data_IF_133672211455
#
_entry.id   IF_133672211455
#
_cell.length_a   1.000
_cell.length_b   1.000
_cell.length_c   1.000
_cell.angle_alpha   90.00
_cell.angle_beta   90.00
_cell.angle_gamma   90.00
#
_symmetry.space_group_name_H-M   'P 1'
#
loop_
_entity.id
_entity.type
_entity.pdbx_description
1 polymer ?
#
# COMPACT_ATOMS: atom_id res chain seq x y z
N UNK A 1 -14.54 4.77 28.52
CA UNK A 1 -14.30 5.47 27.44
C UNK A 1 -12.61 5.76 27.68
N UNK A 2 -11.84 5.43 28.62
CA UNK A 2 -10.38 5.41 28.96
C UNK A 2 -9.76 4.82 27.95
N UNK A 3 -10.37 3.09 27.72
CA UNK A 3 -9.56 2.29 26.92
C UNK A 3 -9.84 2.51 25.41
N UNK A 4 -11.01 3.48 25.24
CA UNK A 4 -10.96 4.14 23.60
C UNK A 4 -10.09 5.07 22.85
N UNK A 5 -10.12 5.87 24.20
CA UNK A 5 -9.33 7.10 24.45
C UNK A 5 -7.57 6.59 23.55
N UNK A 6 -7.43 5.60 24.68
CA UNK A 6 -6.13 4.89 24.54
C UNK A 6 -5.66 4.35 23.17
N UNK A 7 -6.82 3.85 22.74
CA UNK A 7 -7.21 2.99 20.95
C UNK A 7 -6.90 4.18 20.06
N UNK A 8 -7.59 5.39 19.82
CA UNK A 8 -7.47 6.25 19.27
C UNK A 8 -6.13 7.10 19.45
N UNK A 9 -5.68 7.06 20.91
CA UNK A 9 -4.22 7.83 20.66
C UNK A 9 -2.90 6.77 19.99
N UNK A 10 -3.23 6.25 20.44
CA UNK A 10 -2.15 4.77 19.67
C UNK A 10 -2.57 4.30 18.35
N UNK A 11 -3.49 4.90 17.60
CA UNK A 11 -4.07 4.80 16.27
C UNK A 11 -3.48 5.46 15.80
N UNK A 12 -3.38 7.21 16.42
CA UNK A 12 -3.12 8.99 16.00
C UNK A 12 -1.63 8.11 15.79
N UNK A 13 -0.46 8.12 17.12
CA UNK A 13 0.76 7.53 17.17
C UNK A 13 1.16 6.89 15.88
N UNK A 14 0.73 5.56 15.90
CA UNK A 14 0.86 4.63 14.50
C UNK A 14 1.05 5.79 13.59
N UNK A 15 0.05 6.04 12.91
CA UNK A 15 0.07 6.67 11.79
C UNK A 15 0.86 8.03 11.83
N UNK A 16 1.18 8.68 12.51
CA UNK A 16 2.14 9.69 12.66
C UNK A 16 3.64 9.00 12.97
N UNK A 17 3.65 7.94 13.21
CA UNK A 17 4.70 7.26 13.12
C UNK A 17 5.43 6.52 11.46
N UNK A 18 4.39 6.00 11.49
CA UNK A 18 4.46 5.30 9.70
C UNK A 18 4.50 7.11 8.72
N UNK A 19 3.77 7.85 8.82
CA UNK A 19 4.42 9.10 8.05
C UNK A 19 5.20 9.94 7.75
N UNK A 20 5.66 9.88 9.58
CA UNK A 20 7.25 10.46 9.56
C UNK A 20 8.66 9.89 9.73
N UNK A 21 8.27 8.41 9.27
CA UNK A 21 9.51 7.56 8.74
C UNK A 21 9.63 7.64 7.07
N UNK A 22 8.92 8.35 6.12
CA UNK A 22 9.02 8.82 4.98
C UNK A 22 10.24 9.94 4.96
N UNK A 23 10.20 11.09 6.12
CA UNK A 23 10.41 12.08 5.78
C UNK A 23 12.30 12.11 6.35
N UNK A 24 12.83 10.76 6.50
CA UNK A 24 14.40 10.26 6.51
C UNK A 24 15.26 11.44 6.37
N UNK A 25 16.41 11.74 6.28
CA UNK A 25 17.54 12.27 5.80
C UNK A 25 17.99 11.95 4.07
N UNK A 26 17.81 12.37 3.04
CA UNK A 26 18.21 12.38 1.55
C UNK A 26 19.08 11.82 1.75
N UNK A 27 19.77 10.46 1.53
CA UNK A 27 20.40 9.78 1.14
C UNK A 27 20.25 9.58 -0.74
N UNK A 28 21.59 10.43 -1.38
CA UNK A 28 20.73 9.99 -3.25
C UNK A 28 21.13 8.64 -3.46
N UNK A 29 19.81 8.48 -3.25
CA UNK A 29 19.45 6.72 -3.90
C UNK A 29 19.60 6.54 -5.34
N UNK A 30 20.64 5.81 -5.51
CA UNK A 30 20.70 5.40 -7.04
C UNK A 30 19.47 4.77 -7.62
N UNK A 31 19.09 4.99 -8.45
CA UNK A 31 17.90 4.23 -9.09
C UNK A 31 18.44 2.51 -9.44
N UNK A 32 19.57 2.05 -9.26
CA UNK A 32 19.99 0.78 -9.67
C UNK A 32 19.73 0.24 -8.12
N UNK A 33 19.68 1.00 -7.15
CA UNK A 33 20.03 0.44 -5.38
C UNK A 33 18.27 0.78 -5.24
N UNK A 34 17.49 1.39 -6.03
CA UNK A 34 16.23 1.52 -5.73
C UNK A 34 15.11 0.25 -6.45
N UNK A 35 15.54 -0.01 -7.15
CA UNK A 35 14.91 -1.92 -8.02
C UNK A 35 15.28 -2.64 -7.07
N UNK A 36 16.10 -2.64 -6.33
CA UNK A 36 17.11 -3.71 -5.60
C UNK A 36 15.77 -3.79 -4.04
N UNK A 37 15.60 -2.70 -3.48
CA UNK A 37 14.35 -2.54 -2.45
C UNK A 37 13.24 -2.44 -2.77
N UNK A 38 12.48 -2.41 -4.02
CA UNK A 38 10.71 -2.59 -4.15
C UNK A 38 10.78 -4.23 -3.69
N UNK A 39 9.88 -4.42 -3.29
CA UNK A 39 9.03 -5.76 -2.86
C UNK A 39 7.91 -6.06 -4.07
N UNK A 40 8.33 -7.13 -4.53
CA UNK A 40 7.41 -7.35 -5.40
C UNK A 40 5.85 -7.34 -4.48
N UNK A 41 4.72 -7.29 -5.40
CA UNK A 41 3.49 -7.46 -4.81
C UNK A 41 2.56 -8.15 -5.90
N UNK A 42 2.19 -9.26 -5.62
CA UNK A 42 1.14 -9.85 -6.43
C UNK A 42 0.16 -9.39 -5.83
N UNK A 43 -0.60 -8.81 -7.14
CA UNK A 43 -2.31 -7.93 -7.37
C UNK A 43 -3.40 -9.14 -6.95
N UNK A 44 -2.71 -9.62 -8.03
CA UNK A 44 -4.12 -10.79 -8.24
C UNK A 44 -4.06 -11.74 -6.67
N UNK A 45 -2.98 -12.60 -6.09
CA UNK A 45 -3.33 -13.28 -4.76
C UNK A 45 -3.80 -12.14 -3.45
N UNK A 46 -3.03 -10.68 -3.82
CA UNK A 46 -3.71 -9.68 -2.67
C UNK A 46 -5.51 -9.48 -2.80
N UNK A 47 -6.38 -9.77 -4.10
CA UNK A 47 -7.27 -9.41 -4.46
C UNK A 47 -8.32 -10.71 -3.96
N UNK A 48 -7.56 -11.85 -4.23
CA UNK A 48 -8.08 -13.07 -3.72
C UNK A 48 -8.47 -13.43 -1.95
N UNK A 49 -7.47 -12.66 -1.57
CA UNK A 49 -7.24 -12.37 -0.26
C UNK A 49 -7.94 -11.74 0.46
N UNK A 50 -8.64 -10.91 0.04
CA UNK A 50 -10.00 -9.27 0.12
C UNK A 50 -11.12 -9.83 -0.42
N UNK A 51 -11.16 -10.92 -1.48
CA UNK A 51 -12.36 -11.13 -2.09
C UNK A 51 -13.67 -11.25 -1.06
N UNK A 52 -14.30 -10.53 -0.87
CA UNK A 52 -15.61 -10.91 0.15
C UNK A 52 -16.41 -12.37 0.07
N UNK A 53 -16.82 -12.41 -1.34
CA UNK A 53 -17.46 -14.05 -2.11
C UNK A 53 -16.52 -15.18 -1.58
N UNK A 54 -15.64 -14.98 -1.43
CA UNK A 54 -14.26 -16.21 -0.71
C UNK A 54 -14.83 -16.63 0.61
N UNK A 55 -14.70 -15.26 0.85
CA UNK A 55 -15.26 -15.24 2.50
C UNK A 55 -16.40 -15.58 2.94
N UNK A 56 -17.24 -15.25 2.11
CA UNK A 56 -18.82 -15.93 2.46
C UNK A 56 -18.74 -17.31 2.14
N UNK A 57 -18.09 -17.75 1.40
CA UNK A 57 -18.19 -19.24 0.80
C UNK A 57 -17.46 -19.71 1.91
N UNK A 58 -16.06 -19.41 2.38
CA UNK A 58 -15.49 -20.10 3.90
C UNK A 58 -16.67 -19.59 4.87
N UNK A 59 -17.56 -18.88 5.11
CA UNK A 59 -18.35 -18.95 6.62
C UNK A 59 -19.27 -19.60 6.41
N UNK A 60 -19.91 -20.14 5.17
CA UNK A 60 -21.12 -21.25 5.05
C UNK A 60 -20.64 -22.59 5.05
N UNK A 61 -19.41 -22.95 4.71
CA UNK A 61 -18.60 -24.16 4.49
C UNK A 61 -18.14 -24.68 5.71
N UNK A 62 -17.58 -23.62 6.50
CA UNK A 62 -16.72 -23.86 7.83
C UNK A 62 -17.31 -23.95 9.16
N UNK A 63 -16.69 -24.45 10.40
CA UNK A 63 -16.72 -24.72 11.54
C UNK A 63 -16.61 -23.02 12.07
N UNK A 64 -17.49 -22.57 13.08
CA UNK A 64 -16.97 -20.90 13.06
C UNK A 64 -15.39 -20.66 13.76
N UNK A 65 -15.34 -21.78 14.24
CA UNK A 65 -13.75 -21.78 14.55
C UNK A 65 -12.61 -21.91 13.88
N UNK A 66 -12.93 -22.77 13.02
CA UNK A 66 -11.96 -22.91 11.31
C UNK A 66 -11.85 -21.61 10.86
N UNK A 67 -13.32 -21.40 10.42
CA UNK A 67 -13.82 -20.15 10.03
C UNK A 67 -12.70 -18.67 10.05
N UNK A 68 -12.64 -18.32 12.11
CA UNK A 68 -12.06 -17.73 12.67
C UNK A 68 -10.46 -17.47 11.95
N UNK A 69 -10.24 -19.47 12.50
CA UNK A 69 -8.69 -19.36 12.31
C UNK A 69 -8.21 -18.70 11.22
N UNK A 70 -8.59 -19.56 10.32
CA UNK A 70 -8.54 -18.68 8.52
C UNK A 70 -8.59 -17.51 7.73
N UNK A 71 -9.30 -16.63 8.59
CA UNK A 71 -9.80 -15.49 8.17
C UNK A 71 -8.50 -14.75 8.98
N UNK A 72 -8.71 -14.85 10.10
CA UNK A 72 -7.12 -14.40 10.84
C UNK A 72 -6.17 -14.49 9.72
N UNK A 73 -5.35 -15.50 8.98
CA UNK A 73 -4.54 -15.80 8.41
C UNK A 73 -4.27 -15.33 7.00
N UNK A 74 -5.79 -14.84 6.65
CA UNK A 74 -6.40 -14.14 5.54
C UNK A 74 -6.06 -12.96 5.70
N UNK A 75 -6.41 -12.29 6.45
CA UNK A 75 -5.92 -10.85 7.13
C UNK A 75 -4.54 -10.37 7.34
N UNK A 76 -3.81 -11.44 8.06
CA UNK A 76 -2.49 -11.30 7.97
C UNK A 76 -1.86 -11.09 6.74
N UNK A 77 -2.39 -12.02 6.06
CA UNK A 77 -1.10 -11.88 4.93
C UNK A 77 -1.90 -10.52 3.88
N UNK A 78 -2.94 -10.45 3.94
CA UNK A 78 -3.45 -8.99 3.06
C UNK A 78 -2.69 -7.81 3.92
N UNK A 79 -2.39 -7.82 5.68
CA UNK A 79 -1.50 -6.93 6.18
C UNK A 79 -0.34 -6.58 5.44
N UNK A 80 0.44 -7.79 5.35
CA UNK A 80 1.62 -7.84 4.90
C UNK A 80 1.97 -7.32 3.18
N UNK A 81 0.92 -7.89 2.23
CA UNK A 81 0.96 -6.96 1.41
C UNK A 81 0.50 -5.70 1.19
N UNK A 82 -0.22 -4.93 2.17
CA UNK A 82 -0.80 -3.51 2.16
C UNK A 82 0.97 -2.86 2.50
N UNK A 83 1.65 -3.80 3.58
CA UNK A 83 2.88 -3.19 4.32
C UNK A 83 4.26 -3.12 3.14
N UNK A 84 3.80 -4.29 2.21
CA UNK A 84 4.66 -3.49 0.95
C UNK A 84 4.55 -2.82 0.03
N UNK A 85 3.63 -2.47 -0.08
CA UNK A 85 2.85 -1.47 -0.80
C UNK A 85 3.40 -0.01 -0.40
N UNK A 86 3.42 0.11 0.76
CA UNK A 86 3.25 1.22 1.63
C UNK A 86 4.85 1.17 1.24
N UNK A 87 5.83 0.44 2.04
CA UNK A 87 7.26 0.54 1.33
C UNK A 87 7.72 0.90 0.21
N UNK A 88 7.23 0.50 -1.03
CA UNK A 88 7.32 0.86 -2.03
C UNK A 88 7.10 2.11 -2.54
N UNK A 89 5.96 2.83 -1.98
CA UNK A 89 6.03 3.91 -1.71
C UNK A 89 6.63 4.91 -0.83
N UNK A 90 7.28 4.15 0.09
CA UNK A 90 8.25 5.48 0.86
C UNK A 90 9.30 5.79 -0.67
N UNK A 91 10.39 4.49 -0.87
CA UNK A 91 11.07 4.12 -1.86
C UNK A 91 10.70 5.35 -3.11
N UNK A 92 9.49 5.35 -3.71
CA UNK A 92 9.09 6.47 -4.63
C UNK A 92 9.04 7.84 -3.85
N UNK A 93 8.53 7.91 -2.57
CA UNK A 93 8.95 9.05 -2.65
C UNK A 93 9.93 10.05 -2.37
N UNK A 94 11.38 8.75 -1.78
CA UNK A 94 12.69 9.41 -1.71
C UNK A 94 13.18 9.78 -3.34
N UNK A 95 12.57 8.82 -4.11
CA UNK A 95 12.82 9.01 -5.54
C UNK A 95 12.00 10.64 -6.33
N UNK A 96 10.79 10.94 -6.05
CA UNK A 96 10.01 11.90 -6.27
C UNK A 96 10.96 13.29 -5.71
N UNK A 97 11.44 13.26 -4.59
CA UNK A 97 12.34 14.18 -3.77
C UNK A 97 13.11 14.63 -4.62
N UNK A 98 14.43 13.41 -5.04
CA UNK A 98 15.32 14.18 -5.88
C UNK A 98 15.08 13.98 -6.56
N UNK A 99 14.35 14.06 -7.87
CA UNK A 99 13.78 14.70 -8.84
C UNK A 99 13.45 15.96 -9.33
N UNK A 100 12.06 15.97 -7.83
CA UNK A 100 12.35 17.33 -8.20
C UNK A 100 13.25 18.79 -7.39
N UNK A 101 13.79 18.08 -7.31
CA UNK A 101 15.59 19.30 -7.36
C UNK A 101 16.50 19.50 -8.42
N UNK A 102 15.97 18.31 -9.90
CA UNK A 102 16.21 18.79 -10.59
C UNK A 102 16.33 20.03 -11.53
N UNK A 103 17.47 20.30 -12.33
CA UNK A 103 17.40 21.71 -13.21
C UNK A 103 16.63 21.62 -13.97
N UNK A 104 15.96 20.58 -14.35
CA UNK A 104 14.84 20.23 -16.03
C UNK A 104 13.87 20.11 -15.17
N UNK A 105 12.58 21.15 -15.82
CA UNK A 105 11.65 21.89 -15.19
C UNK A 105 10.49 20.80 -15.24
N UNK A 106 10.14 19.77 -16.98
CA UNK A 106 10.23 18.48 -16.82
C UNK A 106 10.12 17.24 -15.90
N UNK A 107 11.45 16.80 -15.45
CA UNK A 107 11.97 16.44 -14.47
C UNK A 107 11.55 16.41 -13.02
N UNK A 108 11.35 18.21 -12.95
CA UNK A 108 10.75 18.64 -11.09
C UNK A 108 9.69 18.11 -11.17
N UNK A 109 8.48 18.44 -12.47
CA UNK A 109 7.20 18.42 -12.24
C UNK A 109 6.60 16.85 -12.40
N UNK A 110 7.76 15.85 -13.07
CA UNK A 110 6.71 14.64 -12.90
C UNK A 110 7.37 14.25 -11.16
N UNK A 111 8.74 14.75 -10.75
CA UNK A 111 9.00 14.42 -9.34
C UNK A 111 8.00 15.00 -8.50
N UNK A 112 7.46 15.72 -8.79
CA UNK A 112 6.36 16.61 -8.07
C UNK A 112 5.11 15.55 -7.84
N UNK A 113 4.14 15.24 -9.07
CA UNK A 113 3.99 13.80 -8.95
C UNK A 113 4.03 12.95 -8.64
N UNK A 114 5.38 12.03 -8.56
CA UNK A 114 5.48 11.01 -7.87
C UNK A 114 4.94 11.22 -6.42
N UNK A 115 5.98 12.01 -5.62
CA UNK A 115 5.55 12.39 -4.12
C UNK A 115 4.09 12.63 -3.98
N UNK A 116 3.37 13.31 -4.87
CA UNK A 116 2.11 13.20 -4.27
C UNK A 116 1.58 12.27 -4.14
N UNK A 117 1.83 11.17 -5.43
CA UNK A 117 1.43 9.74 -5.41
C UNK A 117 1.31 9.06 -4.30
N UNK A 118 3.05 9.08 -3.95
CA UNK A 118 3.45 8.34 -2.93
C UNK A 118 2.67 8.34 -1.54
N UNK A 119 2.56 9.77 -1.52
CA UNK A 119 2.05 10.08 -0.05
C UNK A 119 0.72 9.16 0.33
N UNK A 120 -0.21 10.03 -0.66
CA UNK A 120 -1.45 9.43 -0.90
C UNK A 120 -1.35 8.13 -0.30
N UNK A 121 -1.12 6.92 -1.42
CA UNK A 121 -0.64 5.51 -1.00
C UNK A 121 -0.43 5.50 0.48
N UNK A 122 0.70 6.08 0.93
CA UNK A 122 0.89 5.63 2.19
C UNK A 122 -0.06 5.94 2.87
N UNK A 123 -1.07 6.74 3.11
CA UNK A 123 -2.15 7.09 3.57
C UNK A 123 -2.88 6.06 4.20
N UNK A 124 -3.34 5.66 2.56
CA UNK A 124 -3.93 4.93 2.08
C UNK A 124 -4.08 3.55 2.37
N UNK A 125 -2.57 3.25 2.67
CA UNK A 125 -2.12 1.86 3.45
C UNK A 125 -2.08 1.85 4.69
N UNK A 126 -1.83 2.85 5.34
CA UNK A 126 -1.82 3.07 6.90
C UNK A 126 -3.40 2.56 7.20
N UNK A 127 -4.59 3.91 6.98
CA UNK A 127 -5.85 3.33 6.85
C UNK A 127 -6.04 1.64 6.54
N UNK A 128 -5.79 1.44 5.50
CA UNK A 128 -5.69 0.03 5.15
C UNK A 128 -5.79 -0.94 6.37
N UNK A 129 -4.20 -0.94 6.84
CA UNK A 129 -3.59 -1.17 7.98
C UNK A 129 -4.23 -1.64 9.36
N UNK A 130 -4.84 0.24 9.63
CA UNK A 130 -5.79 0.11 10.80
C UNK A 130 -6.70 -0.73 10.34
N UNK A 131 -7.40 -0.91 9.38
CA UNK A 131 -8.71 -1.39 9.54
C UNK A 131 -8.78 -2.96 9.55
N UNK A 132 -7.49 -3.16 9.18
CA UNK A 132 -7.54 -4.80 9.02
C UNK A 132 -7.14 -5.49 10.10
N UNK A 133 -5.96 -4.87 11.11
CA UNK A 133 -5.67 -4.85 12.32
C UNK A 133 -6.88 -4.99 13.39
N UNK A 134 -8.10 -4.27 12.74
CA UNK A 134 -9.07 -4.05 13.88
C UNK A 134 -10.23 -5.12 13.56
N UNK A 135 -9.80 -5.00 12.17
CA UNK A 135 -10.59 -6.74 11.54
C UNK A 135 -10.23 -8.12 12.01
N UNK A 136 -8.86 -8.32 12.45
CA UNK A 136 -8.25 -8.96 13.52
C UNK A 136 -8.80 -9.32 14.54
N UNK A 137 -8.80 -7.97 15.25
CA UNK A 137 -8.87 -8.04 17.02
C UNK A 137 -10.37 -8.41 16.94
N UNK A 138 -11.04 -8.11 16.32
CA UNK A 138 -12.87 -8.06 16.28
C UNK A 138 -13.67 -8.50 15.21
N UNK A 139 -13.51 -10.17 14.64
CA UNK A 139 -13.80 -11.15 13.65
C UNK A 139 -15.02 -11.00 13.28
N UNK A 140 -15.99 -10.48 14.18
CA UNK A 140 -17.15 -10.79 14.09
C UNK A 140 -18.04 -9.35 13.90
N UNK A 141 -17.28 -8.23 13.15
CA UNK A 141 -18.03 -7.55 12.78
C UNK A 141 -17.88 -7.03 11.33
N UNK A 142 -19.00 -7.18 10.41
CA UNK A 142 -19.19 -6.98 8.94
C UNK A 142 -18.84 -6.27 8.82
N UNK A 143 -17.75 -6.12 8.29
CA UNK A 143 -16.64 -4.16 7.82
C UNK A 143 -16.60 -4.77 6.29
N UNK A 144 -17.55 -4.35 5.70
CA UNK A 144 -17.11 -4.80 3.97
C UNK A 144 -15.78 -3.51 3.30
N UNK A 145 -15.05 -4.50 3.11
CA UNK A 145 -13.82 -3.40 1.88
C UNK A 145 -14.17 -3.26 0.70
N UNK A 146 -15.03 -2.54 0.81
CA UNK A 146 -15.59 -2.03 -1.12
C UNK A 146 -14.42 -1.23 -1.28
N UNK A 147 -13.84 -1.39 -2.08
CA UNK A 147 -13.28 -0.40 -2.83
C UNK A 147 -11.40 -0.01 -2.70
N UNK A 148 -10.85 -0.81 -2.30
CA UNK A 148 -9.35 -0.79 -1.94
C UNK A 148 -8.48 -1.43 -3.22
N UNK A 149 -9.05 -2.97 -4.01
CA UNK A 149 -8.53 -3.34 -5.44
C UNK A 149 -8.66 -2.29 -6.41
N UNK A 150 -9.51 -1.06 -6.34
CA UNK A 150 -9.97 -0.67 -7.75
C UNK A 150 -9.33 0.52 -7.69
N UNK A 151 -8.71 1.14 -5.82
CA UNK A 151 -8.21 2.18 -5.93
C UNK A 151 -6.61 1.99 -6.26
N UNK A 152 -6.39 0.51 -6.09
CA UNK A 152 -4.79 0.24 -6.20
C UNK A 152 -5.16 0.33 -7.99
N UNK A 153 -5.91 -0.50 -8.63
CA UNK A 153 -6.07 -0.45 -9.86
C UNK A 153 -5.57 1.00 -10.74
N UNK A 154 -7.00 1.50 -10.19
CA UNK A 154 -6.52 3.51 -11.33
C UNK A 154 -4.90 3.75 -10.61
N UNK A 155 -4.26 3.49 -9.65
CA UNK A 155 -3.24 3.77 -9.10
C UNK A 155 -1.69 3.56 -10.44
N UNK A 156 -1.83 1.84 -10.56
CA UNK A 156 -1.06 1.11 -11.74
C UNK A 156 -1.29 1.68 -12.93
N UNK A 157 -2.66 2.02 -12.97
CA UNK A 157 -3.19 2.33 -14.41
C UNK A 157 -2.55 3.56 -14.43
N UNK A 158 -2.42 4.76 -13.54
CA UNK A 158 -1.31 5.64 -13.85
C UNK A 158 -0.44 5.94 -13.80
N UNK A 159 0.41 4.49 -12.90
CA UNK A 159 1.66 4.62 -13.03
C UNK A 159 1.85 4.38 -14.04
N UNK A 160 1.36 3.30 -14.70
CA UNK A 160 1.86 2.41 -16.34
C UNK A 160 1.35 3.36 -17.19
N UNK A 161 0.35 4.57 -17.20
CA UNK A 161 0.21 5.65 -18.08
C UNK A 161 1.80 6.60 -18.23
N UNK A 162 2.56 6.73 -16.59
CA UNK A 162 3.28 7.61 -16.99
C UNK A 162 4.51 6.91 -17.04
N UNK A 163 4.80 5.74 -17.08
CA UNK A 163 5.88 4.92 -17.79
C UNK A 163 6.13 5.06 -18.75
N UNK A 164 4.83 5.15 -19.78
CA UNK A 164 5.58 5.06 -21.09
C UNK A 164 5.29 6.33 -21.70
N UNK A 165 4.81 7.36 -20.86
CA UNK A 165 5.42 8.78 -21.38
C UNK A 165 6.78 9.11 -21.30
N UNK A 166 7.43 8.23 -20.51
CA UNK A 166 8.77 9.20 -19.24
C UNK A 166 9.75 8.07 -20.59
N UNK A 167 9.63 6.88 -21.07
CA UNK A 167 10.75 6.17 -21.93
C UNK A 167 9.50 5.28 -22.46
N UNK A 168 9.85 5.60 -23.96
CA UNK A 168 9.14 4.76 -25.27
C UNK A 168 9.72 3.55 -25.20
N UNK A 169 10.49 3.48 -25.43
CA UNK A 169 11.72 2.38 -25.42
C UNK A 169 11.91 1.42 -23.94
N UNK A 170 11.23 1.21 -22.98
CA UNK A 170 11.65 0.18 -21.77
C UNK A 170 10.34 0.36 -21.03
N UNK A 171 8.80 1.33 -21.74
CA UNK A 171 7.71 0.90 -20.92
C UNK A 171 7.48 -0.76 -20.42
N UNK A 172 8.19 -1.75 -21.17
CA UNK A 172 7.58 -2.77 -20.69
C UNK A 172 8.21 -3.75 -19.23
N UNK A 173 9.17 -2.87 -18.92
CA UNK A 173 9.85 -3.61 -17.76
C UNK A 173 9.36 -3.43 -16.43
N UNK A 174 8.59 -2.06 -16.55
CA UNK A 174 7.84 -1.48 -15.27
C UNK A 174 6.47 -2.23 -14.99
N UNK A 175 5.92 -2.46 -16.31
CA UNK A 175 4.54 -3.21 -16.03
C UNK A 175 4.67 -4.44 -16.16
N UNK A 176 6.49 -5.44 -16.31
CA UNK A 176 6.49 -6.93 -15.49
C UNK A 176 6.73 -7.02 -14.09
N UNK A 177 6.75 -5.69 -13.02
CA UNK A 177 7.08 -5.70 -12.02
C UNK A 177 6.28 -5.32 -10.77
N UNK A 178 5.18 -4.32 -11.49
CA UNK A 178 3.82 -4.01 -10.78
C UNK A 178 2.63 -4.59 -11.31
#
# INVERSE_FOLDING_TARGET
MTITLLLILFALAALVFFVLRGFGPIRPVDQNELSKHIREVDLEAFRNLVDPDEEEFLRVNLPPDEFRAIQRQRLRAALDYVAAVSHNAALLLHLGQSARRSADARIADAGQHLVDNALRLRLYSALAISKLCLRIAFPVAVLQPAGIAERYQQMTEGAARLGRLQYPSNGALISRTL
#
